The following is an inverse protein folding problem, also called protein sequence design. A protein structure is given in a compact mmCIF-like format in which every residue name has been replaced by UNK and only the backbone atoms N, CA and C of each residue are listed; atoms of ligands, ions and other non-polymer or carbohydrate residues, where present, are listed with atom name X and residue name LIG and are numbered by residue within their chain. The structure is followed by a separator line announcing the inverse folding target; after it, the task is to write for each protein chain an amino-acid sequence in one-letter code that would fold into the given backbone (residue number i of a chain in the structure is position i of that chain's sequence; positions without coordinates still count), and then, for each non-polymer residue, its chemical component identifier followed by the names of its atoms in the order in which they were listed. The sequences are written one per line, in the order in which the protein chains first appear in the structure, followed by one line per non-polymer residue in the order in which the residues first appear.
data_IF_283670649310
#
_entry.id   IF_283670649310
#
_cell.length_a   1.000
_cell.length_b   1.000
_cell.length_c   1.000
_cell.angle_alpha   90.00
_cell.angle_beta   90.00
_cell.angle_gamma   90.00
#
_symmetry.space_group_name_H-M   'P 1'
#
loop_
_entity.id
_entity.type
_entity.pdbx_description
1 polymer ?
#
# COMPACT_ATOMS: atom_id res chain seq x y z
N UNK A 1 4.71 -37.50 8.36
CA UNK A 1 5.45 -37.58 9.18
C UNK A 1 6.38 -35.46 9.29
N UNK A 2 6.05 -34.91 10.02
CA UNK A 2 6.68 -33.18 10.05
C UNK A 2 8.23 -33.68 10.11
N UNK A 3 8.87 -32.45 9.21
CA UNK A 3 10.04 -32.32 9.61
C UNK A 3 10.37 -31.71 10.79
N UNK A 4 11.40 -32.49 11.24
CA UNK A 4 12.02 -31.30 12.26
C UNK A 4 12.18 -29.88 12.24
N UNK A 5 12.08 -28.85 12.97
CA UNK A 5 11.90 -27.37 13.04
C UNK A 5 12.90 -27.30 12.77
N UNK A 6 13.46 -26.09 11.71
CA UNK A 6 14.82 -26.33 11.58
C UNK A 6 14.97 -24.61 12.48
N UNK A 7 16.03 -24.51 13.31
CA UNK A 7 16.77 -22.82 13.43
C UNK A 7 16.99 -21.97 12.79
N UNK A 8 16.28 -20.80 12.62
CA UNK A 8 16.62 -19.23 11.70
C UNK A 8 16.79 -18.51 12.57
N UNK A 9 18.15 -17.89 12.07
CA UNK A 9 18.50 -16.57 12.91
C UNK A 9 17.88 -15.37 12.36
N UNK A 10 17.18 -14.41 13.74
CA UNK A 10 16.32 -13.56 12.45
C UNK A 10 16.74 -12.24 13.01
N UNK A 11 17.45 -11.37 12.34
CA UNK A 11 18.32 -10.15 12.79
C UNK A 11 17.12 -9.41 12.54
N UNK A 12 16.73 -8.71 13.49
CA UNK A 12 16.11 -7.33 13.76
C UNK A 12 16.37 -5.74 14.09
N UNK A 13 16.66 -4.74 13.09
CA UNK A 13 16.51 -3.51 12.41
C UNK A 13 16.14 -2.69 13.41
N UNK A 14 15.67 -2.49 14.68
CA UNK A 14 15.35 -1.85 15.19
C UNK A 14 15.61 -0.17 15.58
N UNK A 15 14.40 0.51 15.13
CA UNK A 15 14.70 1.95 15.77
C UNK A 15 14.21 2.41 16.74
N UNK A 16 15.18 3.26 17.43
CA UNK A 16 15.38 3.84 19.37
C UNK A 16 15.25 5.39 19.04
N UNK A 17 13.84 6.22 18.99
CA UNK A 17 13.96 7.54 19.15
C UNK A 17 15.53 7.98 20.18
N UNK A 18 15.76 9.31 18.83
CA UNK A 18 16.95 9.83 19.86
C UNK A 18 18.27 8.71 20.00
N UNK A 19 18.33 7.64 19.50
CA UNK A 19 19.66 6.86 19.66
C UNK A 19 19.97 5.92 17.74
N UNK A 20 18.73 5.92 17.34
CA UNK A 20 18.78 5.85 15.73
C UNK A 20 18.82 4.44 15.71
N UNK A 21 19.11 3.60 14.54
CA UNK A 21 19.17 2.48 14.28
C UNK A 21 20.38 1.07 15.11
N UNK A 22 18.92 0.49 16.05
CA UNK A 22 19.92 -0.53 16.36
C UNK A 22 19.71 -2.47 16.02
N UNK A 23 20.79 -3.52 16.03
CA UNK A 23 20.24 -4.72 15.59
C UNK A 23 20.33 -5.59 16.89
N UNK A 24 19.25 -6.77 16.60
CA UNK A 24 19.07 -6.88 17.73
C UNK A 24 18.59 -8.75 17.37
N UNK A 25 19.70 -9.34 17.63
CA UNK A 25 19.64 -11.07 16.85
C UNK A 25 19.26 -12.13 17.88
N UNK A 26 18.18 -12.74 17.41
CA UNK A 26 17.05 -13.78 17.77
C UNK A 26 17.48 -15.20 17.37
N UNK A 27 17.37 -16.63 17.52
CA UNK A 27 17.04 -17.49 17.02
C UNK A 27 15.43 -18.30 17.28
N UNK A 28 15.07 -18.50 16.26
CA UNK A 28 13.75 -19.25 16.09
C UNK A 28 13.36 -20.87 15.44
N UNK A 29 12.78 -21.56 15.93
CA UNK A 29 12.24 -22.79 15.44
C UNK A 29 11.07 -22.34 14.44
N UNK A 30 11.18 -23.08 13.52
CA UNK A 30 11.06 -22.87 12.09
C UNK A 30 10.47 -24.29 11.55
N UNK A 31 9.18 -24.27 10.98
CA UNK A 31 8.60 -25.46 10.22
C UNK A 31 8.27 -24.71 9.20
N UNK A 32 7.35 -25.68 8.11
CA UNK A 32 6.83 -24.96 7.30
C UNK A 32 5.35 -24.13 7.29
N UNK A 33 5.28 -24.30 7.97
CA UNK A 33 3.96 -22.85 8.40
C UNK A 33 4.36 -21.40 9.35
N UNK A 34 5.33 -21.67 9.55
CA UNK A 34 5.84 -20.53 10.39
C UNK A 34 6.09 -19.58 9.57
N UNK A 35 5.74 -18.32 9.71
CA UNK A 35 5.93 -16.80 8.95
C UNK A 35 6.68 -15.85 9.60
N UNK A 36 7.46 -14.95 9.33
CA UNK A 36 8.26 -14.27 9.80
C UNK A 36 7.34 -13.31 10.87
N UNK A 37 6.05 -13.21 10.39
CA UNK A 37 5.39 -12.76 12.05
C UNK A 37 5.28 -13.47 13.28
N UNK A 38 5.27 -14.60 12.99
CA UNK A 38 5.07 -16.10 14.14
C UNK A 38 6.53 -16.08 14.94
N UNK A 39 7.59 -15.14 13.75
CA UNK A 39 8.79 -15.86 14.44
C UNK A 39 8.68 -14.00 15.31
N UNK A 40 8.68 -12.99 14.91
CA UNK A 40 8.85 -11.63 16.04
C UNK A 40 7.66 -11.88 16.88
N UNK A 41 6.41 -12.80 16.92
CA UNK A 41 5.27 -12.45 17.86
C UNK A 41 6.02 -13.34 18.77
N UNK A 42 7.04 -14.43 18.75
CA UNK A 42 7.53 -16.03 19.76
C UNK A 42 8.66 -14.72 20.41
N UNK A 43 9.66 -13.91 19.81
CA UNK A 43 10.61 -13.20 20.43
C UNK A 43 10.32 -12.02 21.03
N UNK A 44 8.97 -11.80 20.82
CA UNK A 44 8.21 -10.76 21.52
C UNK A 44 7.87 -11.13 23.01
N UNK A 45 6.92 -12.97 22.58
CA UNK A 45 6.39 -12.98 23.74
C UNK A 45 7.45 -13.53 24.90
N UNK A 46 8.30 -14.23 24.00
CA UNK A 46 9.07 -15.89 25.13
C UNK A 46 10.72 -14.73 24.97
N UNK A 47 11.42 -14.05 24.61
CA UNK A 47 12.71 -13.66 24.24
C UNK A 47 12.76 -11.82 24.85
N UNK A 48 12.25 -11.10 23.78
CA UNK A 48 11.94 -9.58 24.01
C UNK A 48 10.79 -9.11 23.98
N UNK A 49 10.56 -8.53 25.48
CA UNK A 49 9.20 -8.33 25.35
C UNK A 49 8.71 -6.54 25.13
N UNK A 50 10.20 -5.80 24.93
CA UNK A 50 10.58 -4.67 24.36
C UNK A 50 10.34 -4.35 22.85
N UNK A 51 10.62 -5.18 22.04
CA UNK A 51 9.84 -5.08 20.94
C UNK A 51 7.98 -4.70 20.46
N UNK A 52 8.98 -3.52 19.73
CA UNK A 52 7.46 -2.42 19.56
C UNK A 52 7.15 -3.26 17.77
N UNK A 53 6.02 -3.72 17.35
CA UNK A 53 5.41 -4.29 16.09
C UNK A 53 3.91 -3.66 15.84
N UNK A 54 3.16 -3.24 14.47
CA UNK A 54 2.26 -3.88 14.57
C UNK A 54 1.62 -4.76 13.58
N UNK A 55 0.43 -5.49 14.15
CA UNK A 55 -0.19 -6.63 13.63
C UNK A 55 -1.63 -6.74 13.99
N UNK A 56 -2.55 -7.33 12.94
CA UNK A 56 -3.65 -7.97 13.76
C UNK A 56 -4.44 -9.25 12.90
N UNK A 57 -4.55 -9.19 11.42
CA UNK A 57 -5.43 -10.29 11.05
C UNK A 57 -4.97 -11.32 10.85
N UNK A 58 -3.36 -11.95 10.55
CA UNK A 58 -2.72 -12.59 10.74
C UNK A 58 -2.82 -13.20 9.29
N UNK A 59 -3.62 -12.92 8.67
CA UNK A 59 -4.17 -13.44 7.24
C UNK A 59 -3.79 -12.45 5.66
N UNK A 60 -3.03 -11.47 6.07
CA UNK A 60 -2.66 -10.53 4.97
C UNK A 60 -3.98 -9.51 4.06
N UNK A 61 -4.97 -9.37 5.16
CA UNK A 61 -5.34 -8.44 5.25
C UNK A 61 -5.39 -6.86 5.63
N UNK A 62 -5.48 -6.89 6.78
CA UNK A 62 -5.20 -5.74 7.18
C UNK A 62 -4.28 -4.87 7.10
N UNK A 63 -3.19 -5.37 6.75
CA UNK A 63 -1.87 -4.76 6.22
C UNK A 63 -1.42 -4.03 7.37
N UNK A 64 -1.78 -4.36 8.30
CA UNK A 64 -0.83 -3.60 9.78
C UNK A 64 1.03 -4.82 9.66
N UNK A 65 0.88 -5.56 9.35
CA UNK A 65 1.93 -6.10 9.41
C UNK A 65 3.54 -5.86 8.66
N UNK A 66 2.86 -4.65 7.76
CA UNK A 66 3.55 -4.59 6.49
C UNK A 66 5.29 -3.95 7.28
N UNK A 67 6.44 -4.56 6.68
CA UNK A 67 7.47 -3.80 7.51
C UNK A 67 8.72 -4.71 5.90
N UNK A 68 9.88 -4.44 5.74
CA UNK A 68 11.00 -4.65 5.78
C UNK A 68 11.66 -6.35 5.45
N UNK A 69 11.19 -7.10 5.12
CA UNK A 69 11.93 -8.54 5.16
C UNK A 69 13.06 -8.59 3.72
N UNK A 70 14.62 -8.75 4.38
CA UNK A 70 15.33 -8.77 3.77
C UNK A 70 15.62 -7.75 2.28
N UNK A 71 15.32 -6.63 3.02
CA UNK A 71 15.56 -5.59 1.95
C UNK A 71 14.22 -5.47 1.14
N UNK A 72 13.00 -6.01 1.34
CA UNK A 72 12.20 -6.43 0.10
C UNK A 72 10.49 -5.72 1.16
N UNK A 73 9.98 -4.41 1.02
CA UNK A 73 8.58 -4.45 1.47
C UNK A 73 7.19 -5.35 1.68
N UNK A 74 7.36 -5.63 2.60
CA UNK A 74 6.23 -7.42 2.81
C UNK A 74 5.29 -7.39 3.94
N UNK A 75 4.29 -8.45 3.87
CA UNK A 75 3.51 -8.48 4.76
C UNK A 75 4.36 -9.58 5.38
N UNK A 76 4.48 -9.44 7.10
CA UNK A 76 5.09 -10.31 7.76
C UNK A 76 4.23 -11.58 7.86
N UNK A 77 2.70 -11.59 7.71
CA UNK A 77 2.17 -12.75 8.17
C UNK A 77 1.85 -13.59 7.12
N UNK A 78 2.60 -12.86 5.61
CA UNK A 78 2.35 -13.99 4.45
C UNK A 78 3.58 -14.34 4.22
N UNK A 79 4.59 -13.74 4.81
CA UNK A 79 6.21 -14.61 4.43
C UNK A 79 6.41 -15.41 5.01
N UNK A 80 6.22 -16.63 4.55
CA UNK A 80 6.91 -18.01 5.30
C UNK A 80 8.56 -17.82 5.02
N UNK A 81 9.26 -18.21 6.79
CA UNK A 81 10.00 -18.09 6.88
C UNK A 81 11.24 -19.19 6.10
N UNK A 82 10.83 -20.26 5.86
CA UNK A 82 11.61 -21.38 5.57
C UNK A 82 11.33 -21.19 3.65
N UNK A 83 10.60 -20.00 3.05
CA UNK A 83 10.00 -20.21 1.65
C UNK A 83 11.35 -18.88 1.05
N UNK A 84 11.97 -18.25 2.60
CA UNK A 84 13.21 -17.58 1.80
C UNK A 84 14.57 -17.62 1.46
N UNK A 85 14.31 -19.42 1.85
CA UNK A 85 16.05 -20.37 1.39
C UNK A 85 17.13 -20.05 1.86
N UNK A 86 16.83 -18.94 2.89
CA UNK A 86 18.06 -18.68 3.85
C UNK A 86 17.86 -18.98 5.83
N UNK A 87 19.31 -19.36 6.00
CA UNK A 87 19.38 -19.57 7.46
C UNK A 87 19.18 -18.28 8.09
N UNK A 88 19.53 -17.04 7.53
CA UNK A 88 19.51 -15.67 8.22
C UNK A 88 18.36 -14.95 8.05
N UNK A 89 17.70 -14.14 8.27
CA UNK A 89 16.56 -13.33 7.81
C UNK A 89 16.61 -11.77 8.60
N UNK A 90 16.89 -10.74 7.51
CA UNK A 90 16.61 -9.88 8.40
C UNK A 90 15.33 -9.12 8.13
N UNK A 91 15.06 -8.29 9.35
CA UNK A 91 13.34 -7.78 9.57
C UNK A 91 13.92 -6.08 9.79
N UNK A 92 13.51 -5.12 9.27
CA UNK A 92 13.17 -3.59 9.30
C UNK A 92 12.10 -2.97 9.37
N UNK A 93 11.97 -1.73 9.48
CA UNK A 93 10.70 -0.73 9.74
C UNK A 93 10.48 -0.02 8.36
N UNK A 94 9.46 0.00 7.74
CA UNK A 94 9.46 0.78 5.93
C UNK A 94 10.19 2.17 6.72
N UNK A 95 11.00 2.76 6.05
CA UNK A 95 11.94 3.81 6.16
C UNK A 95 11.24 4.80 5.21
N UNK A 96 10.37 4.80 4.30
CA UNK A 96 10.04 5.82 3.52
C UNK A 96 8.52 6.21 4.38
N UNK A 97 8.34 5.89 5.12
CA UNK A 97 7.48 6.40 6.61
C UNK A 97 8.10 6.85 7.87
N UNK A 98 7.84 8.00 8.46
CA UNK A 98 8.26 7.94 9.39
C UNK A 98 8.44 7.53 10.51
N UNK A 99 9.60 7.35 11.23
CA UNK A 99 9.71 5.98 12.17
C UNK A 99 9.15 6.56 13.58
N UNK A 100 8.56 5.87 14.30
CA UNK A 100 8.38 5.75 15.47
C UNK A 100 9.19 5.03 16.73
N UNK A 101 8.97 4.00 16.46
CA UNK A 101 9.80 2.87 17.07
C UNK A 101 9.79 1.55 16.88
N UNK A 102 11.05 0.95 16.66
CA UNK A 102 11.73 -0.38 16.32
C UNK A 102 10.96 -1.05 14.88
N UNK A 103 9.84 -1.70 14.80
CA UNK A 103 9.34 -1.82 13.37
C UNK A 103 8.13 -0.62 13.21
N UNK A 104 7.65 0.33 14.19
CA UNK A 104 6.60 0.51 14.14
C UNK A 104 6.91 2.07 13.35
N UNK A 105 6.10 2.41 12.43
CA UNK A 105 6.01 3.67 11.22
C UNK A 105 4.50 4.66 11.74
N UNK A 106 4.34 6.00 11.68
CA UNK A 106 3.94 6.65 11.48
C UNK A 106 3.07 6.67 10.03
N UNK A 107 1.80 6.57 9.58
CA UNK A 107 1.11 6.32 8.54
C UNK A 107 0.33 7.95 8.67
N UNK A 108 0.38 8.98 9.35
CA UNK A 108 -0.58 9.82 9.25
C UNK A 108 -0.45 10.82 7.86
N UNK A 109 0.74 11.22 7.31
CA UNK A 109 1.08 11.30 5.98
C UNK A 109 0.90 10.51 4.92
N UNK A 110 0.89 9.00 5.34
CA UNK A 110 0.27 8.43 4.12
C UNK A 110 -1.40 8.87 4.02
N UNK A 111 -1.77 8.92 4.69
CA UNK A 111 -3.22 9.06 5.19
C UNK A 111 -3.81 10.17 4.56
N UNK A 112 -2.72 11.30 4.88
CA UNK A 112 -3.15 12.46 4.36
C UNK A 112 -3.14 12.71 2.78
N UNK A 113 -2.19 12.01 2.33
CA UNK A 113 -2.12 12.11 1.04
C UNK A 113 -3.10 11.18 -0.15
N UNK A 114 -3.87 10.14 0.96
CA UNK A 114 -4.46 9.08 0.60
C UNK A 114 -5.99 10.43 0.69
N UNK A 115 -6.45 10.90 1.71
CA UNK A 115 -7.74 12.05 1.38
C UNK A 115 -7.67 12.85 0.05
N UNK A 116 -6.26 13.48 0.67
CA UNK A 116 -6.40 14.27 -0.59
C UNK A 116 -6.54 14.15 -2.28
N UNK A 117 -6.76 12.63 -2.82
CA UNK A 117 -7.36 12.15 -3.98
C UNK A 117 -8.60 11.81 -3.94
N UNK A 118 -9.39 12.73 -2.71
CA UNK A 118 -10.79 12.18 -2.70
C UNK A 118 -11.31 11.07 -2.47
N UNK A 119 -10.78 9.55 -2.03
CA UNK A 119 -10.92 8.41 -2.49
C UNK A 119 -12.38 8.25 -1.72
N UNK A 120 -13.33 8.39 -2.45
CA UNK A 120 -14.51 8.76 -2.58
C UNK A 120 -15.65 8.42 -3.22
N UNK A 121 -16.81 7.86 -3.52
CA UNK A 121 -17.66 8.70 -4.25
C UNK A 121 -17.79 9.95 -4.18
N UNK A 122 -17.60 10.96 -5.41
CA UNK A 122 -18.35 12.11 -5.33
C UNK A 122 -19.57 12.18 -6.05
N UNK A 123 -20.77 12.64 -5.75
CA UNK A 123 -21.89 12.60 -6.00
C UNK A 123 -22.52 14.20 -6.14
N UNK A 124 -22.88 14.75 -7.46
CA UNK A 124 -23.40 16.05 -7.67
C UNK A 124 -24.73 16.37 -7.21
N UNK A 125 -25.44 14.89 -7.85
CA UNK A 125 -26.84 15.05 -7.95
C UNK A 125 -27.67 14.66 -6.29
N UNK A 126 -27.59 15.75 -5.32
CA UNK A 126 -27.82 15.96 -4.33
C UNK A 126 -29.36 14.94 -4.35
N UNK A 127 -30.34 15.22 -4.84
CA UNK A 127 -31.49 14.66 -4.16
C UNK A 127 -31.46 13.57 -5.19
N UNK A 128 -30.94 12.92 -5.89
CA UNK A 128 -30.90 11.35 -5.88
C UNK A 128 -29.76 10.88 -4.93
N UNK A 129 -29.15 11.04 -4.32
CA UNK A 129 -28.10 10.64 -3.96
C UNK A 129 -28.87 10.45 -2.17
N UNK A 130 -29.83 11.03 -1.85
CA UNK A 130 -30.36 10.92 -0.49
C UNK A 130 -31.75 10.11 -0.63
N UNK A 131 -32.06 9.55 -2.01
CA UNK A 131 -33.32 9.13 -2.12
C UNK A 131 -33.55 7.45 -1.68
N UNK A 132 -34.23 7.11 -1.07
CA UNK A 132 -34.05 5.52 -0.12
C UNK A 132 -34.18 4.61 -1.27
N UNK A 133 -34.62 5.32 -2.56
CA UNK A 133 -35.05 4.01 -3.93
C UNK A 133 -34.17 4.31 -4.92
N UNK A 134 -32.81 5.44 -4.66
CA UNK A 134 -31.76 5.67 -5.76
C UNK A 134 -30.81 4.57 -5.63
N UNK A 135 -30.88 3.69 -6.96
CA UNK A 135 -29.89 2.86 -7.31
C UNK A 135 -28.82 3.59 -8.46
N UNK A 136 -27.14 3.46 -7.91
CA UNK A 136 -26.21 3.61 -9.21
C UNK A 136 -25.68 2.84 -10.00
N UNK A 137 -26.73 2.51 -10.53
CA UNK A 137 -26.50 0.86 -11.42
C UNK A 137 -24.93 0.98 -12.46
N UNK A 138 -24.35 -0.22 -12.42
CA UNK A 138 -23.09 -0.58 -13.43
C UNK A 138 -23.77 -1.35 -13.75
N UNK A 139 -23.00 -1.71 -15.05
CA UNK A 139 -22.07 -3.08 -15.75
C UNK A 139 -21.11 -3.44 -15.47
N UNK A 140 -21.19 -5.57 -15.90
CA UNK A 140 -19.99 -5.86 -15.28
C UNK A 140 -18.87 -5.15 -15.96
N UNK A 141 -18.95 -4.42 -17.35
CA UNK A 141 -17.48 -3.97 -17.87
C UNK A 141 -17.27 -2.91 -17.06
N UNK A 142 -18.25 -1.93 -16.99
CA UNK A 142 -17.67 -0.91 -15.99
C UNK A 142 -17.02 -0.98 -14.70
N UNK A 143 -17.56 -1.92 -13.76
CA UNK A 143 -16.86 -2.57 -12.83
C UNK A 143 -15.64 -3.17 -12.84
N UNK A 144 -15.18 -3.78 -13.73
CA UNK A 144 -13.96 -4.68 -14.68
C UNK A 144 -12.95 -3.11 -14.71
N UNK A 145 -12.80 -2.29 -14.89
CA UNK A 145 -12.11 -0.94 -15.16
C UNK A 145 -11.42 -0.81 -13.77
N UNK A 146 -12.40 -0.71 -12.44
CA UNK A 146 -11.64 -0.36 -11.27
C UNK A 146 -11.72 -0.88 -10.35
N UNK A 147 -12.03 -2.50 -10.59
CA UNK A 147 -11.99 -3.52 -9.01
C UNK A 147 -10.77 -3.90 -9.23
N UNK A 148 -9.58 -3.95 -10.03
CA UNK A 148 -8.55 -4.80 -9.79
C UNK A 148 -7.67 -3.53 -8.39
N UNK A 149 -7.87 -2.74 -8.76
CA UNK A 149 -7.40 -1.42 -7.98
C UNK A 149 -8.07 -1.10 -6.58
N UNK A 150 -9.56 -1.61 -6.38
CA UNK A 150 -10.02 -1.13 -5.66
C UNK A 150 -9.68 -2.91 -4.54
N UNK A 151 -8.82 -3.80 -4.69
CA UNK A 151 -8.23 -4.31 -3.37
C UNK A 151 -7.21 -3.53 -2.93
N UNK A 152 -6.89 -2.44 -2.94
CA UNK A 152 -5.52 -2.24 -2.33
C UNK A 152 -6.29 -1.67 -0.57
N UNK A 153 -5.26 -2.81 0.41
CA UNK A 153 -5.79 -2.61 1.40
C UNK A 153 -4.83 -1.89 2.54
N UNK A 154 -4.16 -0.44 1.88
CA UNK A 154 -3.43 0.53 2.25
C UNK A 154 -2.56 0.11 3.81
N UNK A 155 -1.60 -1.06 3.06
CA UNK A 155 -0.49 -0.99 3.64
C UNK A 155 0.92 -0.64 3.82
N UNK A 156 0.73 0.63 2.55
CA UNK A 156 2.06 1.39 2.53
C UNK A 156 3.40 0.65 2.10
N UNK A 157 3.78 -0.77 1.88
CA UNK A 157 4.58 -1.40 1.25
C UNK A 157 4.98 -0.76 -0.01
N UNK A 158 4.12 -0.47 -1.47
CA UNK A 158 4.05 0.12 -2.83
C UNK A 158 5.00 1.49 -2.52
N UNK A 159 4.55 2.72 -0.96
CA UNK A 159 5.24 3.51 -1.27
C UNK A 159 6.56 3.82 -0.93
N UNK A 160 6.80 2.78 0.66
CA UNK A 160 7.93 2.06 0.93
C UNK A 160 9.04 1.55 -0.35
N UNK A 161 8.15 0.71 -1.35
CA UNK A 161 9.30 0.58 -2.57
C UNK A 161 9.65 1.52 -3.86
N UNK A 162 9.20 2.62 -3.60
CA UNK A 162 9.01 3.60 -4.20
C UNK A 162 10.20 4.59 -4.62
N UNK A 163 10.71 4.42 -5.25
CA UNK A 163 12.11 5.12 -5.44
C UNK A 163 11.81 6.79 -4.92
N UNK A 164 10.72 7.40 -5.92
CA UNK A 164 10.70 8.43 -5.71
C UNK A 164 9.80 8.96 -4.53
N UNK A 165 9.14 8.17 -4.11
CA UNK A 165 8.56 8.79 -2.38
C UNK A 165 9.74 8.57 -1.60
N UNK A 166 10.75 7.64 -1.83
CA UNK A 166 11.95 7.73 -0.58
C UNK A 166 12.97 9.51 -0.90
N UNK A 167 12.63 9.84 -1.71
CA UNK A 167 13.62 10.96 -2.02
C UNK A 167 12.67 12.27 -2.27
N UNK A 168 11.83 11.71 -2.63
CA UNK A 168 10.66 13.48 -2.46
C UNK A 168 9.64 13.22 -1.65
N UNK A 169 9.61 14.00 -0.31
CA UNK A 169 8.33 13.59 0.36
C UNK A 169 7.30 14.01 -0.12
N UNK A 170 7.27 15.34 -0.97
CA UNK A 170 5.88 15.89 -1.51
C UNK A 170 5.11 15.35 -2.27
N UNK A 171 6.04 14.15 -2.95
CA UNK A 171 5.02 13.33 -4.11
C UNK A 171 3.71 12.73 -2.92
N UNK A 172 2.47 12.24 -4.04
CA UNK A 172 1.37 11.98 -3.60
C UNK A 172 1.88 10.30 -3.53
N UNK A 173 2.28 9.75 -4.16
CA UNK A 173 3.12 8.40 -3.94
C UNK A 173 2.06 7.07 -4.87
N UNK A 174 2.36 6.56 -4.92
CA UNK A 174 2.23 5.20 -5.48
C UNK A 174 0.50 4.81 -5.51
N UNK A 175 0.18 4.74 -3.88
CA UNK A 175 -0.84 4.17 -3.29
C UNK A 175 -2.09 5.47 -3.69
N UNK A 176 -2.04 6.49 -3.06
CA UNK A 176 -2.71 7.41 -3.59
C UNK A 176 -3.23 8.22 -5.47
N UNK A 177 -2.45 7.76 -6.04
CA UNK A 177 -2.34 7.87 -7.14
C UNK A 177 -2.98 7.04 -7.86
N UNK A 178 -3.04 5.67 -7.22
CA UNK A 178 -3.78 4.29 -7.86
C UNK A 178 -5.34 4.38 -7.46
N UNK A 179 -5.30 4.91 -6.31
CA UNK A 179 -6.73 5.44 -5.94
C UNK A 179 -7.15 6.82 -6.52
N UNK A 180 -6.98 7.42 -7.01
CA UNK A 180 -7.23 8.24 -7.72
C UNK A 180 -8.13 8.09 -9.22
N UNK A 181 -7.04 7.06 -9.71
CA UNK A 181 -7.51 6.52 -10.83
C UNK A 181 -8.28 5.29 -10.84
N UNK A 182 -8.52 4.79 -9.47
CA UNK A 182 -9.66 3.97 -9.18
C UNK A 182 -10.75 4.38 -9.27
N UNK A 183 -11.43 5.41 -8.71
CA UNK A 183 -12.42 6.66 -8.49
C UNK A 183 -12.83 7.15 -9.84
N UNK A 184 -11.98 7.32 -11.22
CA UNK A 184 -11.73 8.09 -11.84
C UNK A 184 -12.64 7.12 -12.98
N UNK A 185 -12.04 6.24 -12.89
CA UNK A 185 -12.54 5.19 -13.39
C UNK A 185 -14.09 4.43 -12.96
N UNK A 186 -14.61 4.88 -12.19
CA UNK A 186 -15.89 4.02 -11.41
C UNK A 186 -16.98 5.10 -12.27
N UNK A 187 -17.51 4.50 -13.20
CA UNK A 187 -18.99 5.17 -14.22
C UNK A 187 -19.60 6.13 -12.63
N UNK A 188 -19.73 6.06 -11.87
CA UNK A 188 -20.75 6.07 -10.96
C UNK A 188 -20.26 7.64 -10.05
N UNK A 189 -18.95 7.86 -10.22
CA UNK A 189 -18.13 9.21 -9.79
C UNK A 189 -18.25 9.85 -10.69
N UNK A 190 -18.13 11.62 -10.10
CA UNK A 190 -18.26 12.73 -10.75
C UNK A 190 -17.14 13.98 -10.80
N UNK A 191 -16.33 12.93 -9.63
CA UNK A 191 -15.05 13.77 -8.58
C UNK A 191 -13.90 14.05 -9.58
N UNK A 192 -14.04 13.09 -11.02
CA UNK A 192 -12.32 13.28 -12.25
C UNK A 192 -12.18 14.16 -11.94
N UNK A 193 -12.93 15.48 -12.65
CA UNK A 193 -12.25 16.62 -12.84
C UNK A 193 -11.37 17.75 -11.37
N UNK A 194 -12.06 17.37 -10.73
CA UNK A 194 -11.45 18.07 -9.21
C UNK A 194 -10.06 17.22 -8.83
N UNK A 195 -9.92 15.82 -9.42
CA UNK A 195 -8.87 15.40 -8.87
C UNK A 195 -8.12 15.38 -10.05
N UNK A 196 -7.96 15.31 -11.18
CA UNK A 196 -7.21 15.56 -12.50
C UNK A 196 -5.99 16.99 -12.31
N UNK A 197 -7.09 18.23 -12.13
CA UNK A 197 -6.48 19.15 -11.70
C UNK A 197 -5.61 19.37 -10.48
N UNK A 198 -5.86 18.91 -9.28
CA UNK A 198 -4.73 18.54 -8.11
C UNK A 198 -3.88 17.75 -8.31
N UNK A 199 -3.82 16.57 -9.58
CA UNK A 199 -2.71 15.98 -9.38
C UNK A 199 -1.60 16.11 -10.71
N UNK A 200 -2.23 17.16 -11.49
CA UNK A 200 -1.32 17.72 -12.94
C UNK A 200 -0.10 18.56 -12.59
N UNK A 201 0.52 17.73 -11.66
CA UNK A 201 1.73 18.22 -11.16
C UNK A 201 3.07 17.37 -11.09
N UNK A 202 4.30 17.68 -10.78
CA UNK A 202 5.54 16.87 -10.69
C UNK A 202 5.05 16.43 -9.06
N UNK A 203 4.68 17.17 -8.66
CA UNK A 203 4.43 16.07 -7.00
C UNK A 203 3.49 15.54 -7.26
N UNK A 204 2.70 15.38 -8.55
CA UNK A 204 1.27 14.67 -8.77
C UNK A 204 1.64 13.74 -9.64
N UNK A 205 1.02 13.28 -10.51
CA UNK A 205 1.33 11.59 -11.54
C UNK A 205 2.45 12.05 -12.13
N UNK A 206 2.98 13.38 -12.84
CA UNK A 206 3.83 13.48 -13.49
C UNK A 206 5.48 12.57 -12.81
N UNK A 207 5.58 13.03 -11.36
CA UNK A 207 6.65 12.55 -10.70
C UNK A 207 6.78 11.03 -10.52
N UNK A 208 6.08 10.34 -11.05
CA UNK A 208 6.04 8.57 -11.35
C UNK A 208 7.01 8.49 -12.58
N UNK A 209 8.41 7.66 -12.62
CA UNK A 209 9.39 7.45 -13.17
C UNK A 209 8.64 5.91 -13.73
N UNK A 210 7.73 5.62 -13.53
CA UNK A 210 7.69 4.15 -14.14
C UNK A 210 8.44 2.72 -13.99
N UNK A 211 8.96 2.64 -12.83
CA UNK A 211 10.26 1.63 -12.08
C UNK A 211 9.51 0.66 -12.01
N UNK A 212 7.88 1.02 -11.67
CA UNK A 212 7.11 -0.71 -11.30
C UNK A 212 7.50 -1.61 -10.34
N UNK A 213 8.53 -1.01 -9.30
CA UNK A 213 8.87 -1.48 -7.73
C UNK A 213 7.24 -1.59 -7.01
N UNK A 214 6.42 -0.60 -7.29
CA UNK A 214 5.43 -0.46 -5.98
C UNK A 214 4.10 -1.40 -7.20
N UNK A 215 4.20 -2.16 -7.79
CA UNK A 215 3.46 -3.44 -8.25
C UNK A 215 3.97 -4.72 -7.96
N UNK A 216 5.34 -4.61 -8.56
CA UNK A 216 6.35 -5.61 -7.73
C UNK A 216 5.93 -6.15 -6.26
N UNK A 217 5.78 -5.28 -5.29
CA UNK A 217 5.60 -5.09 -4.02
C UNK A 217 4.29 -5.67 -3.67
N UNK A 218 3.23 -5.43 -3.92
CA UNK A 218 2.04 -5.44 -3.88
C UNK A 218 1.27 -7.26 -3.46
N UNK A 219 0.95 -7.03 -2.11
CA UNK A 219 0.37 -8.36 -1.75
C UNK A 219 -0.88 -8.84 -2.46
N UNK A 220 -1.85 -7.45 -2.75
CA UNK A 220 -2.86 -7.91 -3.71
C UNK A 220 -3.04 -7.82 -4.83
N UNK A 221 -2.01 -7.98 -5.60
CA UNK A 221 -1.80 -7.90 -6.86
C UNK A 221 -2.83 -6.55 -7.42
N UNK A 222 -2.82 -5.56 -6.75
CA UNK A 222 -2.70 -4.04 -7.45
C UNK A 222 -1.80 -3.34 -8.13
N UNK A 223 -1.74 -3.13 -9.45
CA UNK A 223 -0.70 -2.36 -10.11
C UNK A 223 -0.92 -0.66 -10.03
N UNK A 224 -0.20 -0.69 -9.09
CA UNK A 224 -0.32 1.20 -9.07
C UNK A 224 0.47 1.91 -9.74
N UNK A 225 1.89 1.01 -10.65
CA UNK A 225 1.94 1.82 -12.29
C UNK A 225 1.40 1.90 -12.82
N UNK A 226 0.84 0.93 -13.38
CA UNK A 226 -0.17 1.04 -14.41
C UNK A 226 -1.55 1.74 -13.96
N UNK A 227 -2.16 1.86 -12.97
CA UNK A 227 -3.01 2.82 -12.30
C UNK A 227 -2.61 4.32 -12.94
N UNK A 228 -1.10 4.39 -12.81
CA UNK A 228 -0.72 5.75 -12.88
C UNK A 228 -0.55 6.40 -14.07
N UNK A 229 0.13 5.26 -14.97
CA UNK A 229 0.13 5.95 -16.61
C UNK A 229 -1.18 5.73 -17.20
N UNK A 230 -2.27 5.31 -16.60
CA UNK A 230 -4.00 5.35 -17.28
C UNK A 230 -4.07 6.80 -16.48
N UNK A 231 -3.95 6.89 -15.32
CA UNK A 231 -4.10 8.50 -14.94
C UNK A 231 -3.59 9.71 -15.70
N UNK A 232 -2.35 9.60 -16.18
CA UNK A 232 -1.33 10.35 -16.99
C UNK A 232 -2.02 10.53 -18.17
N UNK A 233 -2.85 9.09 -18.93
CA UNK A 233 -3.29 9.40 -20.14
C UNK A 233 -4.71 10.60 -19.95
N UNK A 234 -5.43 9.96 -18.58
CA UNK A 234 -6.77 10.73 -18.70
C UNK A 234 -6.40 12.15 -18.14
N UNK A 235 -5.25 12.84 -17.91
CA UNK A 235 -4.59 14.37 -17.58
C UNK A 235 -4.70 14.70 -18.65
N UNK A 236 -3.38 13.88 -20.07
CA UNK A 236 -3.68 14.32 -21.45
C UNK A 236 -4.79 14.63 -21.98
N UNK A 237 -5.79 13.88 -21.93
CA UNK A 237 -7.18 14.01 -22.35
C UNK A 237 -7.44 14.91 -21.87
N UNK A 238 -8.04 14.92 -20.73
CA UNK A 238 -8.28 16.02 -20.12
C UNK A 238 -7.88 17.72 -20.55
N UNK A 239 -6.29 17.81 -20.71
CA UNK A 239 -5.66 18.49 -21.48
C UNK A 239 -6.36 19.54 -22.26
N UNK A 240 -5.91 18.15 -23.34
CA UNK A 240 -6.15 18.65 -25.00
C UNK A 240 -7.86 18.54 -25.25
N UNK A 241 -8.90 18.14 -24.05
CA UNK A 241 -10.17 18.48 -24.90
C UNK A 241 -11.38 19.21 -23.79
N UNK A 242 -10.49 19.16 -22.83
CA UNK A 242 -11.55 19.74 -21.22
C UNK A 242 -12.83 18.84 -20.94
N UNK A 243 -12.45 17.34 -21.91
CA UNK A 243 -13.37 16.26 -21.57
C UNK A 243 -12.87 15.37 -20.53
N UNK A 244 -13.61 14.85 -19.20
CA UNK A 244 -13.49 13.83 -18.60
C UNK A 244 -13.83 12.66 -18.68
N UNK A 245 -13.21 11.17 -18.44
CA UNK A 245 -13.61 9.65 -18.79
C UNK A 245 -15.56 10.12 -18.48
N UNK A 246 -15.80 10.53 -17.33
CA UNK A 246 -17.25 10.45 -16.62
C UNK A 246 -18.35 11.35 -17.84
N UNK A 247 -17.55 11.98 -18.86
CA UNK A 247 -18.50 12.70 -19.71
C UNK A 247 -18.78 11.73 -20.81
N UNK A 248 -18.33 10.54 -20.95
CA UNK A 248 -18.93 9.71 -21.73
C UNK A 248 -20.00 8.88 -21.51
N UNK A 249 -20.20 8.95 -19.97
CA UNK A 249 -21.39 7.69 -19.75
C UNK A 249 -22.70 7.95 -19.12
N UNK A 250 -22.72 9.91 -20.03
CA UNK A 250 -24.40 10.20 -20.04
C UNK A 250 -24.37 10.74 -21.50
N UNK A 251 -24.69 9.15 -22.29
CA UNK A 251 -25.31 9.41 -23.29
C UNK A 251 -26.17 7.64 -23.43
#
# INVERSE_FOLDING_TARGET
MGDAPKKVGLTVRRYVPEEGFKESAYTVAADRFTTVLDALIHVKEKEDSTLSMRYSCRMGICGSCAMVVNGKPSLACETNLLSLGTDKVTVGPMEAHPLLRDLVTDFDDFFEKHRSVMPWLVRKDEKEKFRPEAEYRQTSREVDYYLPFSYCIKCGLCVDACPVSNVNASYAGPQALAQAYRYNSDSRDQGEKERLEKLDTLDGAWGCEFLGACSVVCPKGVDPALAIQLLKLDLMKHSLTGKTSASKAVR
#
